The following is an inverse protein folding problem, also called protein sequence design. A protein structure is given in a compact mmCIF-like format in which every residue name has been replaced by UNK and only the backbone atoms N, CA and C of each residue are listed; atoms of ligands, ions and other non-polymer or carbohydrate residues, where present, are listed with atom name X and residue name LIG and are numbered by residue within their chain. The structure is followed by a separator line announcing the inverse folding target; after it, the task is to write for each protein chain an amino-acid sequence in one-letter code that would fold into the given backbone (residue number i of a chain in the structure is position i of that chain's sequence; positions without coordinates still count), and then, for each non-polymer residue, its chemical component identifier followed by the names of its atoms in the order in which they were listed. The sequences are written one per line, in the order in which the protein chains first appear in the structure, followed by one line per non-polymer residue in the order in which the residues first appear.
data_IF_811073253958
#
_entry.id   IF_811073253958
#
_cell.length_a   1.000
_cell.length_b   1.000
_cell.length_c   1.000
_cell.angle_alpha   90.00
_cell.angle_beta   90.00
_cell.angle_gamma   90.00
#
_symmetry.space_group_name_H-M   'P 1'
#
loop_
_entity.id
_entity.type
_entity.pdbx_description
1 polymer ?
#
# COMPACT_ATOMS: atom_id res chain seq x y z
N UNK A 1 10.38 15.64 3.59
CA UNK A 1 10.88 14.56 4.45
C UNK A 1 10.26 13.19 4.14
N UNK A 2 10.50 12.48 4.44
CA UNK A 2 10.24 10.98 3.93
C UNK A 2 9.32 10.17 5.07
N UNK A 3 8.56 9.40 5.27
CA UNK A 3 7.17 8.94 5.85
C UNK A 3 8.03 7.41 5.70
N UNK A 4 7.48 6.53 6.52
CA UNK A 4 7.81 5.20 6.83
C UNK A 4 6.42 4.68 7.40
N UNK A 5 5.93 3.90 6.21
CA UNK A 5 4.78 2.70 6.52
C UNK A 5 4.85 1.01 7.00
N UNK A 6 4.30 0.39 7.65
CA UNK A 6 4.46 -0.82 8.14
C UNK A 6 3.39 -1.47 8.16
N UNK A 7 2.84 -2.48 6.89
CA UNK A 7 2.08 -3.04 6.78
C UNK A 7 1.90 -4.60 7.97
N UNK A 8 1.56 -4.63 8.72
CA UNK A 8 1.96 -5.68 9.91
C UNK A 8 0.16 -7.12 9.24
N UNK A 9 0.78 -8.04 9.42
CA UNK A 9 -0.05 -9.17 9.19
C UNK A 9 -1.05 -9.25 10.33
N UNK A 10 -2.61 -9.59 10.48
CA UNK A 10 -3.07 -9.70 11.31
C UNK A 10 -3.60 -11.11 11.19
N UNK A 11 -4.37 -12.10 12.11
CA UNK A 11 -4.82 -13.28 11.60
C UNK A 11 -5.51 -13.53 10.82
N UNK A 12 -6.49 -12.19 10.55
CA UNK A 12 -7.45 -12.43 9.20
C UNK A 12 -6.94 -11.97 7.96
N UNK A 13 -5.62 -11.38 8.17
CA UNK A 13 -4.96 -10.93 6.93
C UNK A 13 -3.32 -11.18 6.80
N UNK A 14 -3.03 -11.95 5.66
CA UNK A 14 -1.33 -11.94 5.13
C UNK A 14 -1.26 -10.62 4.78
N UNK A 15 -0.10 -9.58 5.38
CA UNK A 15 -0.31 -8.61 4.51
C UNK A 15 0.43 -8.26 3.14
N UNK A 16 1.94 -9.34 3.25
CA UNK A 16 2.67 -9.88 2.06
C UNK A 16 1.76 -10.17 0.70
N UNK A 17 1.03 -11.04 0.88
CA UNK A 17 0.04 -11.25 -0.02
C UNK A 17 -1.00 -10.89 -0.59
N UNK A 18 -1.81 -10.36 0.53
CA UNK A 18 -2.34 -9.04 0.04
C UNK A 18 -1.92 -7.85 -0.91
N UNK A 19 -1.45 -7.29 -0.37
CA UNK A 19 -0.40 -6.72 -1.27
C UNK A 19 -0.21 -6.89 -2.49
N UNK A 20 1.09 -8.13 -2.59
CA UNK A 20 0.81 -8.54 -3.97
C UNK A 20 -0.35 -9.08 -4.65
N UNK A 21 -1.42 -9.65 -4.14
CA UNK A 21 -2.59 -9.70 -5.16
C UNK A 21 -2.84 -8.09 -5.62
N UNK A 22 -2.92 -7.21 -4.93
CA UNK A 22 -3.79 -6.20 -4.47
C UNK A 22 -2.49 -5.43 -5.94
N UNK A 23 -1.43 -5.25 -5.92
CA UNK A 23 -0.46 -5.15 -7.12
C UNK A 23 -0.91 -5.49 -8.52
N UNK A 24 -1.07 -6.81 -8.70
CA UNK A 24 -0.80 -7.84 -9.83
C UNK A 24 -2.24 -7.13 -10.13
N UNK A 25 -3.70 -6.79 -9.41
CA UNK A 25 -5.03 -6.48 -9.84
C UNK A 25 -4.81 -4.92 -10.14
N UNK A 26 -3.99 -4.52 -9.83
CA UNK A 26 -3.50 -2.55 -10.11
C UNK A 26 -3.32 -2.30 -11.51
N UNK A 27 -2.56 -3.57 -12.37
CA UNK A 27 -2.32 -3.71 -13.64
C UNK A 27 -3.33 -3.25 -14.64
N UNK A 28 -4.97 -3.23 -14.66
CA UNK A 28 -5.96 -3.12 -14.59
C UNK A 28 -6.80 -2.35 -14.32
N UNK A 29 -6.53 -1.19 -15.36
CA UNK A 29 -7.09 0.47 -14.65
C UNK A 29 -8.36 0.20 -14.42
N UNK A 30 -9.49 -0.25 -14.95
CA UNK A 30 -10.37 -0.48 -14.15
C UNK A 30 -10.78 -0.62 -13.09
N UNK A 31 -10.51 -1.44 -12.38
CA UNK A 31 -10.02 -1.98 -11.08
C UNK A 31 -9.24 -1.35 -10.13
N UNK A 32 -8.69 -0.56 -10.37
CA UNK A 32 -7.43 0.21 -9.68
C UNK A 32 -8.33 1.06 -8.12
N UNK A 33 -9.20 2.17 -8.54
CA UNK A 33 -10.40 2.59 -7.36
C UNK A 33 -10.58 1.69 -6.77
N UNK A 34 -11.27 0.38 -6.74
CA UNK A 34 -12.02 -0.52 -5.71
C UNK A 34 -11.00 -1.37 -5.33
N UNK A 35 -9.56 -1.85 -5.74
CA UNK A 35 -8.90 -1.96 -4.85
C UNK A 35 -7.88 -1.10 -4.41
N UNK A 36 -8.12 -0.06 -4.42
CA UNK A 36 -7.49 1.09 -3.39
C UNK A 36 -8.11 1.45 -2.55
N UNK A 37 -9.71 0.89 -2.61
CA UNK A 37 -10.69 1.25 -1.29
C UNK A 37 -10.43 0.41 -0.38
N UNK A 38 -10.20 -0.90 -0.93
CA UNK A 38 -10.21 -2.44 -0.09
C UNK A 38 -8.62 -1.96 0.78
N UNK A 39 -7.45 -2.08 0.05
CA UNK A 39 -6.42 -1.93 0.57
C UNK A 39 -6.38 -0.52 1.76
N UNK A 40 -7.27 0.80 1.14
CA UNK A 40 -6.69 1.89 2.34
C UNK A 40 -7.84 1.45 3.37
N UNK A 41 -8.93 1.00 2.97
CA UNK A 41 -9.86 0.55 4.70
C UNK A 41 -9.08 -0.51 5.35
N UNK A 42 -8.00 -1.79 4.85
CA UNK A 42 -7.44 -2.85 5.23
C UNK A 42 -6.78 -2.09 6.05
N UNK A 43 -5.78 -1.13 5.77
CA UNK A 43 -4.46 0.26 6.31
C UNK A 43 -5.04 1.45 6.64
N UNK A 44 -5.93 1.75 7.48
CA UNK A 44 -7.01 3.19 7.73
C UNK A 44 -5.58 4.51 7.90
N UNK A 45 -4.72 4.04 8.80
CA UNK A 45 -3.46 4.94 9.26
C UNK A 45 -2.66 5.56 8.14
N UNK A 46 -2.38 4.88 6.60
CA UNK A 46 -1.63 5.24 5.81
C UNK A 46 -2.73 5.88 4.35
N UNK A 47 -2.00 7.30 3.98
CA UNK A 47 -2.59 8.01 3.06
C UNK A 47 -3.05 7.14 1.89
N UNK A 48 -3.94 7.68 1.43
CA UNK A 48 -4.37 6.68 -0.35
C UNK A 48 -2.80 7.01 -1.16
N UNK A 49 -2.60 7.81 -1.20
CA UNK A 49 -1.76 8.28 -1.99
C UNK A 49 -0.36 7.79 -1.71
N UNK A 50 0.14 7.21 -0.64
CA UNK A 50 1.35 6.05 -0.31
C UNK A 50 0.59 5.16 -0.72
N UNK A 51 -0.29 4.54 -0.63
CA UNK A 51 -0.55 3.12 -0.94
C UNK A 51 -0.80 2.77 -2.53
N UNK A 52 -1.60 4.23 -3.55
CA UNK A 52 -1.44 4.06 -4.38
C UNK A 52 0.27 4.23 -5.48
N UNK A 53 1.05 4.49 -4.78
CA UNK A 53 2.46 4.41 -5.30
C UNK A 53 3.03 3.45 -5.04
N UNK A 54 2.90 2.34 -4.05
CA UNK A 54 3.59 0.98 -3.86
C UNK A 54 2.22 0.03 -5.07
N UNK A 55 0.83 0.69 -5.27
CA UNK A 55 0.04 -0.56 -6.19
C UNK A 55 0.57 -0.01 -7.47
N UNK A 56 0.94 0.53 -7.68
CA UNK A 56 1.82 1.15 -8.96
C UNK A 56 3.31 1.05 -9.37
N UNK A 57 3.91 0.40 -8.08
CA UNK A 57 4.96 0.05 -8.41
C UNK A 57 5.85 1.17 -8.17
N UNK A 58 5.59 2.66 -8.36
CA UNK A 58 6.17 3.49 -8.19
C UNK A 58 7.67 3.59 -7.53
N UNK A 59 7.18 3.38 -6.19
CA UNK A 59 7.85 2.62 -4.96
C UNK A 59 8.37 1.44 -5.06
N UNK A 60 9.63 0.83 -4.43
CA UNK A 60 10.15 -0.21 -4.02
C UNK A 60 9.60 -0.56 -2.63
N UNK A 61 9.00 -1.82 -2.52
CA UNK A 61 8.57 -1.99 -0.73
C UNK A 61 9.61 -3.60 -0.35
N UNK A 62 9.73 -3.55 0.85
CA UNK A 62 10.24 -4.90 1.40
C UNK A 62 9.14 -5.40 2.52
N UNK A 63 9.26 -6.81 2.34
CA UNK A 63 8.96 -7.75 3.31
C UNK A 63 10.05 -7.67 4.57
N UNK A 64 9.75 -7.85 5.76
CA UNK A 64 10.29 -8.15 6.92
C UNK A 64 9.24 -8.99 7.82
N UNK A 65 9.62 -10.24 8.03
CA UNK A 65 8.83 -11.02 8.34
C UNK A 65 7.34 -11.42 8.16
N UNK A 66 6.34 -10.97 8.69
CA UNK A 66 4.84 -10.76 7.63
C UNK A 66 4.54 -9.61 7.65
N UNK A 67 5.41 -8.34 7.80
CA UNK A 67 5.32 -7.29 7.53
C UNK A 67 5.99 -6.53 6.47
N UNK A 68 4.86 -5.99 5.54
CA UNK A 68 5.17 -5.23 4.34
C UNK A 68 5.77 -3.29 4.60
N UNK A 69 7.18 -2.95 4.68
CA UNK A 69 7.37 -1.65 5.22
C UNK A 69 7.72 -0.95 3.67
N UNK A 70 7.43 0.30 3.42
CA UNK A 70 7.72 1.02 2.61
C UNK A 70 7.79 2.37 2.46
N UNK A 71 8.78 3.64 2.05
CA UNK A 71 8.84 4.83 2.24
C UNK A 71 8.58 5.71 1.25
N UNK A 72 7.72 6.96 1.70
CA UNK A 72 7.54 7.33 0.52
C UNK A 72 7.80 9.06 0.77
N UNK A 73 8.41 9.38 -0.05
CA UNK A 73 8.68 10.97 -0.07
C UNK A 73 7.50 12.20 0.48
N UNK A 74 7.36 12.65 1.69
CA UNK A 74 5.86 13.86 2.00
C UNK A 74 6.11 14.51 1.04
N UNK A 75 5.47 15.04 0.10
CA UNK A 75 5.37 16.04 -0.73
C UNK A 75 4.33 16.71 0.29
N UNK A 76 4.26 17.59 0.76
CA UNK A 76 3.61 18.80 1.48
C UNK A 76 2.74 19.23 0.28
N UNK A 77 1.93 18.85 -0.04
CA UNK A 77 0.44 19.17 -1.04
C UNK A 77 -0.44 19.53 0.31
N UNK A 78 0.13 20.44 1.18
CA UNK A 78 -1.41 20.71 1.95
C UNK A 78 -2.09 21.35 1.41
N UNK A 79 -3.60 20.37 1.51
CA UNK A 79 -4.78 20.78 0.76
C UNK A 79 -5.04 21.70 2.46
#
# INVERSE_FOLDING_TARGET
MADTYRLGSSPLVHSPGLIAWAINGYYFEDDRPQLLDVIAATYPGVPREALEQVLLRKIDYRVEGETVVFTVEADHARA
#
